data_IF_409425457718
#
_entry.id   IF_409425457718
#
_cell.length_a   1.000
_cell.length_b   1.000
_cell.length_c   1.000
_cell.angle_alpha   90.00
_cell.angle_beta   90.00
_cell.angle_gamma   90.00
#
_symmetry.space_group_name_H-M   'P 1'
#
loop_
_entity.id
_entity.type
_entity.pdbx_description
1 polymer ?
#
# COMPACT_ATOMS: atom_id res chain seq x y z
N UNK A 1 23.70 19.39 26.29
CA UNK A 1 25.05 18.92 25.89
C UNK A 1 25.28 17.38 26.02
N UNK A 2 25.12 16.71 26.89
CA UNK A 2 24.89 15.38 27.86
C UNK A 2 24.76 14.37 27.02
N UNK A 3 23.60 14.73 26.25
CA UNK A 3 23.07 13.68 25.16
C UNK A 3 23.97 13.74 23.73
N UNK A 4 24.62 14.86 23.13
CA UNK A 4 25.22 14.72 22.21
C UNK A 4 26.39 14.15 22.38
N UNK A 5 27.59 14.17 23.62
CA UNK A 5 28.43 13.34 23.90
C UNK A 5 27.95 11.71 24.05
N UNK A 6 26.79 11.41 24.20
CA UNK A 6 26.58 9.99 24.06
C UNK A 6 26.24 9.10 22.51
N UNK A 7 26.08 10.53 21.57
CA UNK A 7 25.96 9.96 20.20
C UNK A 7 27.18 10.30 19.32
N UNK A 8 28.40 11.20 20.56
CA UNK A 8 29.89 11.37 19.93
C UNK A 8 30.68 10.19 19.94
N UNK A 9 30.28 9.17 21.14
CA UNK A 9 30.94 7.61 21.81
C UNK A 9 30.86 6.85 20.94
N UNK A 10 29.08 7.16 20.46
CA UNK A 10 28.59 6.01 18.97
C UNK A 10 29.55 6.07 17.96
N UNK A 11 29.44 7.56 17.68
CA UNK A 11 30.79 7.60 16.05
C UNK A 11 31.78 7.75 16.24
N UNK A 12 33.27 7.29 17.11
CA UNK A 12 34.20 6.79 17.22
C UNK A 12 34.28 5.05 16.96
N UNK A 13 32.97 4.45 16.99
CA UNK A 13 32.67 3.23 16.91
C UNK A 13 31.85 2.81 15.81
N UNK A 14 32.00 3.61 14.71
CA UNK A 14 31.08 3.17 13.21
C UNK A 14 31.92 2.75 12.29
N UNK A 15 33.10 1.50 12.70
CA UNK A 15 33.57 1.19 11.37
C UNK A 15 33.09 -0.67 12.18
N UNK A 16 32.40 -0.24 13.26
CA UNK A 16 31.73 -1.39 13.79
C UNK A 16 30.51 -1.44 13.82
N UNK A 17 30.13 -3.04 13.43
CA UNK A 17 28.63 -3.13 13.70
C UNK A 17 27.65 -2.49 14.69
N UNK A 18 26.99 -1.18 14.64
CA UNK A 18 25.73 -1.27 15.42
C UNK A 18 24.83 -2.22 16.35
N UNK A 19 25.45 -2.59 17.60
CA UNK A 19 24.73 -3.85 18.18
C UNK A 19 23.47 -3.68 18.26
N UNK A 20 22.53 -4.39 18.35
CA UNK A 20 20.84 -4.80 18.44
C UNK A 20 20.78 -3.86 19.96
N UNK A 21 20.99 -3.72 20.80
CA UNK A 21 20.65 -2.55 21.80
C UNK A 21 20.93 -1.43 21.75
N UNK A 22 22.41 -1.04 21.14
CA UNK A 22 22.29 0.62 20.31
C UNK A 22 21.16 1.19 19.03
N UNK A 23 20.84 0.20 18.46
CA UNK A 23 19.82 0.59 17.59
C UNK A 23 18.45 0.62 18.62
N UNK A 24 17.69 -0.49 19.40
CA UNK A 24 16.65 0.45 20.18
C UNK A 24 16.44 1.29 20.71
N UNK A 25 17.94 1.52 21.27
CA UNK A 25 18.31 3.29 21.82
C UNK A 25 18.03 4.04 20.92
N UNK A 26 18.55 4.16 19.50
CA UNK A 26 18.88 5.24 18.06
C UNK A 26 17.73 5.42 17.73
N UNK A 27 16.69 3.96 17.46
CA UNK A 27 15.37 3.82 16.61
C UNK A 27 14.31 4.79 16.87
N UNK A 28 13.99 5.74 18.38
CA UNK A 28 12.85 6.75 18.02
C UNK A 28 13.62 7.73 17.73
N UNK A 29 14.89 8.55 17.90
CA UNK A 29 15.91 9.28 17.60
C UNK A 29 15.86 9.78 15.81
N UNK A 30 15.93 8.37 15.15
CA UNK A 30 16.33 8.11 13.86
C UNK A 30 15.01 9.69 12.94
N UNK A 31 14.12 9.89 13.64
CA UNK A 31 12.92 10.40 12.72
C UNK A 31 13.56 11.97 13.09
N UNK A 32 14.15 11.86 13.83
CA UNK A 32 14.41 13.54 14.45
C UNK A 32 15.51 13.69 13.72
N UNK A 33 16.76 12.78 12.99
CA UNK A 33 17.86 13.20 12.75
C UNK A 33 17.59 13.65 11.31
N UNK A 34 16.46 12.79 10.60
CA UNK A 34 16.39 13.07 9.45
C UNK A 34 15.79 13.74 8.98
N UNK A 35 14.83 14.46 9.59
CA UNK A 35 14.07 15.83 10.04
C UNK A 35 15.19 17.20 10.66
N UNK A 36 16.46 17.21 11.34
CA UNK A 36 17.11 17.83 11.48
C UNK A 36 18.12 18.34 10.13
N UNK A 37 18.69 17.44 9.49
CA UNK A 37 19.63 17.24 8.36
C UNK A 37 18.77 18.61 7.35
N UNK A 38 17.83 18.51 6.80
CA UNK A 38 17.50 19.34 5.97
C UNK A 38 17.28 20.91 6.43
N UNK A 39 17.60 21.02 8.24
CA UNK A 39 17.22 22.15 8.33
C UNK A 39 18.50 22.58 8.54
N UNK A 40 19.44 21.97 9.60
CA UNK A 40 21.33 21.48 9.04
C UNK A 40 21.88 22.84 8.00
N UNK A 41 21.57 21.96 6.70
CA UNK A 41 21.58 22.09 5.73
C UNK A 41 21.32 23.51 5.21
N UNK A 42 20.04 24.17 5.21
CA UNK A 42 19.77 24.85 5.05
C UNK A 42 20.50 26.44 6.02
N UNK A 43 20.61 26.30 7.01
CA UNK A 43 21.47 27.44 7.80
C UNK A 43 22.61 27.34 7.45
N UNK A 44 23.64 26.49 7.24
CA UNK A 44 24.29 26.14 6.75
C UNK A 44 25.21 27.05 5.55
N UNK A 45 23.99 26.96 4.39
CA UNK A 45 23.84 27.74 3.28
C UNK A 45 24.09 29.15 3.55
N UNK A 46 22.49 29.20 4.51
CA UNK A 46 22.85 30.76 4.78
C UNK A 46 24.22 31.12 5.56
N UNK A 47 24.72 30.53 6.33
CA UNK A 47 25.52 30.78 6.88
C UNK A 47 27.15 31.25 6.42
N UNK A 48 27.00 30.53 5.13
CA UNK A 48 28.55 30.23 3.95
C UNK A 48 27.71 31.36 3.20
N UNK A 49 26.42 31.83 2.90
CA UNK A 49 25.62 33.15 2.06
C UNK A 49 26.83 34.41 2.72
N UNK A 50 25.94 34.61 4.31
CA UNK A 50 26.66 35.74 5.18
C UNK A 50 28.34 36.04 5.18
N UNK A 51 29.03 34.47 5.36
CA UNK A 51 30.23 34.51 5.12
C UNK A 51 31.16 35.40 4.07
N UNK A 52 30.22 35.05 2.83
CA UNK A 52 30.82 35.41 1.19
C UNK A 52 30.21 37.23 1.14
N UNK A 53 29.53 37.32 1.79
CA UNK A 53 29.05 38.97 2.16
C UNK A 53 29.81 39.62 3.18
N UNK A 54 30.16 39.18 3.82
CA UNK A 54 31.42 39.72 5.04
C UNK A 54 32.77 40.03 4.40
N UNK A 55 33.12 38.82 2.94
CA UNK A 55 34.15 39.14 2.82
C UNK A 55 34.20 39.67 1.77
N UNK A 56 33.48 40.54 0.89
CA UNK A 56 33.08 41.47 -0.06
C UNK A 56 32.96 42.73 0.48
N UNK A 57 32.34 42.76 1.96
CA UNK A 57 32.24 44.15 2.26
C UNK A 57 33.65 44.12 2.95
N UNK A 58 34.24 43.01 3.78
CA UNK A 58 35.93 43.56 4.29
C UNK A 58 36.49 44.12 2.95
N UNK A 59 36.68 43.31 1.22
CA UNK A 59 37.42 43.67 0.61
C UNK A 59 37.09 45.58 0.41
N UNK A 60 35.45 45.64 0.45
CA UNK A 60 35.72 46.73 -0.49
C UNK A 60 36.12 47.97 0.83
N UNK A 61 35.88 47.81 2.09
CA UNK A 61 36.24 48.74 3.39
C UNK A 61 37.86 48.68 3.15
N UNK A 62 38.56 47.63 2.76
CA UNK A 62 39.85 47.64 2.55
C UNK A 62 40.22 48.73 1.28
N UNK A 63 39.69 48.45 0.41
CA UNK A 63 39.71 49.37 -1.41
C UNK A 63 39.45 51.11 -0.56
N UNK A 64 38.89 51.24 0.00
CA UNK A 64 38.50 52.73 0.83
C UNK A 64 39.67 52.86 1.46
N UNK A 65 39.61 51.92 2.66
CA UNK A 65 40.97 52.52 3.43
C UNK A 65 42.17 52.84 2.96
N UNK A 66 42.59 51.92 1.43
CA UNK A 66 43.86 52.58 0.89
C UNK A 66 44.00 53.68 0.03
N UNK A 67 42.43 54.02 -0.27
CA UNK A 67 42.54 55.35 -1.14
C UNK A 67 41.74 56.40 -0.19
N UNK A 68 42.05 56.53 1.20
CA UNK A 68 41.22 57.56 1.68
C UNK A 68 42.50 58.06 2.50
N UNK A 69 42.26 59.75 2.61
CA UNK A 69 43.74 60.62 2.98
C UNK A 69 43.27 61.24 4.44
N UNK A 70 42.53 61.17 4.61
CA UNK A 70 41.55 61.70 6.20
C UNK A 70 41.86 60.82 6.97
N UNK A 71 42.55 61.77 8.02
CA UNK A 71 42.75 60.34 9.56
C UNK A 71 41.99 59.77 10.29
N UNK A 72 41.26 61.27 10.25
CA UNK A 72 39.78 60.81 11.10
C UNK A 72 38.74 59.46 10.11
N UNK A 73 38.95 59.52 9.05
CA UNK A 73 38.23 58.59 8.37
C UNK A 73 38.74 57.21 8.06
N UNK A 74 40.09 56.98 8.03
CA UNK A 74 40.86 55.72 8.28
C UNK A 74 40.65 55.62 9.65
N UNK A 75 40.75 56.21 10.29
CA UNK A 75 40.28 55.53 11.80
C UNK A 75 38.72 55.00 12.09
N UNK A 76 37.56 55.35 11.38
CA UNK A 76 36.25 54.85 11.05
C UNK A 76 36.45 53.53 10.62
N UNK A 77 36.72 53.79 9.08
CA UNK A 77 36.84 52.31 8.18
C UNK A 77 38.03 51.35 9.19
N UNK A 78 39.17 51.75 9.67
CA UNK A 78 39.93 50.31 10.33
C UNK A 78 38.81 49.69 11.54
N UNK A 79 38.12 50.63 12.13
CA UNK A 79 37.23 50.37 13.44
C UNK A 79 35.94 49.26 12.77
N UNK A 80 35.22 49.50 11.53
CA UNK A 80 34.63 48.81 10.53
C UNK A 80 35.50 47.78 10.04
N UNK A 81 36.38 47.53 9.55
CA UNK A 81 37.08 46.29 9.34
C UNK A 81 37.79 45.13 10.30
N UNK A 82 37.82 46.11 11.75
CA UNK A 82 38.04 44.91 12.62
C UNK A 82 36.62 44.22 13.08
N UNK A 83 35.29 45.00 12.99
CA UNK A 83 33.80 44.34 13.13
C UNK A 83 33.87 43.39 12.01
N UNK A 84 34.15 43.66 10.73
CA UNK A 84 33.95 42.71 9.73
C UNK A 84 34.92 41.30 9.99
N UNK A 85 36.25 41.48 10.80
CA UNK A 85 37.08 40.41 10.95
C UNK A 85 36.86 39.78 11.98
N UNK A 86 36.18 40.01 13.38
CA UNK A 86 35.23 39.64 14.17
C UNK A 86 33.99 38.63 13.93
N UNK A 87 33.22 39.31 13.10
CA UNK A 87 32.35 38.55 12.24
C UNK A 87 32.75 37.65 11.45
N UNK A 88 33.33 37.59 10.50
CA UNK A 88 33.91 36.48 9.44
C UNK A 88 34.04 35.50 10.66
N UNK A 89 35.29 35.89 11.76
CA UNK A 89 35.64 34.72 12.35
C UNK A 89 34.86 33.57 13.15
N UNK A 90 33.79 34.37 13.90
CA UNK A 90 32.59 33.82 14.48
C UNK A 90 31.88 33.26 13.34
N UNK A 91 31.82 33.54 12.23
CA UNK A 91 30.96 32.87 11.09
C UNK A 91 31.32 31.62 10.90
N UNK A 92 32.62 32.00 10.78
CA UNK A 92 33.59 30.84 10.16
C UNK A 92 33.77 29.05 11.29
N UNK A 93 33.49 29.54 12.38
CA UNK A 93 33.05 28.96 13.61
C UNK A 93 32.01 27.87 13.40
N UNK A 94 31.05 28.83 13.10
CA UNK A 94 29.89 28.23 12.95
C UNK A 94 29.43 27.37 11.89
N UNK A 95 30.31 27.98 10.77
CA UNK A 95 30.12 26.81 9.85
C UNK A 95 30.65 25.27 10.11
N UNK A 96 31.89 25.76 10.47
CA UNK A 96 32.64 24.50 11.08
C UNK A 96 31.55 23.49 12.28
N UNK A 97 30.94 24.32 12.93
CA UNK A 97 30.48 23.43 13.83
C UNK A 97 28.94 22.66 13.29
N UNK A 98 28.36 23.76 12.33
CA UNK A 98 27.26 23.12 11.59
C UNK A 98 27.55 21.49 10.33
N UNK A 99 28.88 21.68 9.96
CA UNK A 99 29.41 20.96 9.10
C UNK A 99 30.04 19.44 10.17
N UNK A 100 30.48 19.93 11.32
CA UNK A 100 30.49 18.87 11.98
C UNK A 100 29.26 17.71 12.73
N UNK A 101 27.99 19.06 12.88
CA UNK A 101 27.04 18.10 13.16
C UNK A 101 26.27 17.53 12.47
N UNK A 102 26.69 17.31 10.82
CA UNK A 102 25.81 17.45 9.79
C UNK A 102 26.96 15.78 9.26
N UNK A 103 28.09 15.93 9.36
CA UNK A 103 29.29 14.90 8.94
C UNK A 103 29.00 13.41 10.38
N UNK A 104 28.55 13.90 11.53
CA UNK A 104 28.18 13.40 12.55
C UNK A 104 26.45 12.57 12.39
N UNK A 105 25.15 13.76 12.02
CA UNK A 105 24.56 12.93 11.26
C UNK A 105 23.88 11.84 10.53
N UNK A 106 25.14 12.30 9.28
CA UNK A 106 25.17 11.13 8.27
C UNK A 106 26.26 10.03 8.62
N UNK A 107 27.01 9.94 9.42
CA UNK A 107 27.81 9.01 10.41
C UNK A 107 26.59 7.91 10.64
N UNK A 108 25.74 8.50 11.59
CA UNK A 108 24.74 7.89 12.27
C UNK A 108 23.61 7.37 11.41
N UNK A 109 23.14 7.83 10.06
CA UNK A 109 22.31 7.36 8.88
C UNK A 109 23.36 5.92 8.77
N UNK A 110 24.32 6.51 7.73
CA UNK A 110 25.13 5.28 6.98
C UNK A 110 25.32 3.85 7.36
N UNK A 111 25.35 4.17 9.29
CA UNK A 111 25.93 3.19 10.11
C UNK A 111 24.41 1.79 9.64
N UNK A 112 23.47 2.79 10.38
CA UNK A 112 21.87 1.92 10.31
C UNK A 112 21.49 1.50 8.99
N UNK A 113 21.74 2.26 7.83
CA UNK A 113 21.92 1.55 6.59
C UNK A 113 22.66 0.78 6.61
N UNK A 114 23.72 0.61 6.85
CA UNK A 114 24.50 -0.80 6.45
C UNK A 114 24.39 -2.27 7.10
N UNK A 115 23.60 -1.83 8.40
CA UNK A 115 23.08 -2.35 9.26
C UNK A 115 21.63 -3.11 8.99
N UNK A 116 21.10 -2.78 8.26
CA UNK A 116 19.82 -3.14 7.24
C UNK A 116 19.58 -4.19 6.42
N UNK A 117 21.28 -4.08 5.53
CA UNK A 117 21.06 -4.28 4.62
C UNK A 117 22.08 -6.42 4.98
N UNK A 118 21.18 -6.64 6.34
CA UNK A 118 21.54 -8.08 6.66
C UNK A 118 20.72 -8.99 5.61
N UNK A 119 21.54 -9.97 5.29
CA UNK A 119 20.96 -11.48 4.48
C UNK A 119 19.71 -11.84 5.59
N UNK A 120 19.18 -11.06 6.63
CA UNK A 120 17.56 -11.85 6.86
C UNK A 120 16.72 -11.00 7.06
N UNK A 121 17.22 -9.63 6.91
CA UNK A 121 15.79 -9.10 6.75
C UNK A 121 15.56 -8.93 5.04
N UNK A 122 16.67 -9.28 3.96
CA UNK A 122 16.12 -9.60 2.44
C UNK A 122 15.76 -10.57 2.61
N UNK A 123 15.62 -11.73 3.49
CA UNK A 123 15.25 -12.83 3.40
C UNK A 123 13.94 -13.02 3.73
N UNK A 124 13.23 -11.99 4.89
CA UNK A 124 12.42 -11.66 5.80
C UNK A 124 10.96 -10.84 4.38
N UNK A 125 12.08 -9.66 3.87
CA UNK A 125 11.53 -8.87 2.74
C UNK A 125 11.06 -9.42 1.64
N UNK A 126 11.75 -10.67 1.70
CA UNK A 126 10.76 -11.54 0.07
C UNK A 126 10.52 -12.22 0.34
N UNK A 127 10.39 -12.69 1.87
CA UNK A 127 9.58 -13.91 2.13
C UNK A 127 8.11 -12.86 2.38
N UNK A 128 7.65 -12.11 2.77
CA UNK A 128 6.76 -10.81 2.73
C UNK A 128 6.06 -10.64 1.28
N UNK A 129 6.92 -10.44 0.54
CA UNK A 129 6.67 -10.26 -0.97
C UNK A 129 5.92 -11.57 -1.51
N UNK A 130 6.58 -12.48 -1.11
CA UNK A 130 5.68 -14.38 -1.54
C UNK A 130 4.20 -13.68 -0.79
N UNK A 131 4.44 -13.62 0.40
CA UNK A 131 3.18 -13.70 1.18
C UNK A 131 2.00 -13.25 0.28
N UNK A 132 2.28 -11.74 0.19
CA UNK A 132 1.94 -10.62 -0.54
C UNK A 132 1.21 -11.01 -2.16
N UNK A 133 2.06 -11.50 -2.54
CA UNK A 133 1.73 -12.24 -3.97
C UNK A 133 0.49 -13.65 -3.69
N UNK A 134 0.99 -14.53 -2.62
CA UNK A 134 0.03 -15.33 -2.65
C UNK A 134 -1.44 -14.93 -2.04
N UNK A 135 -1.62 -14.02 -1.04
CA UNK A 135 -2.87 -13.61 -0.65
C UNK A 135 -3.56 -12.35 -1.84
N UNK A 136 -3.10 -11.58 -3.00
CA UNK A 136 -4.05 -11.45 -3.98
C UNK A 136 -4.04 -12.14 -4.91
N UNK A 137 -3.21 -13.04 -5.17
CA UNK A 137 -3.85 -14.23 -5.73
C UNK A 137 -5.17 -14.94 -5.47
N UNK A 138 -5.22 -15.43 -3.91
CA UNK A 138 -6.57 -15.62 -3.11
C UNK A 138 -7.67 -14.60 -3.11
N UNK A 139 -7.23 -12.79 -3.00
CA UNK A 139 -8.36 -12.20 -3.28
C UNK A 139 -8.78 -12.23 -4.96
N UNK A 140 -7.76 -12.73 -5.65
CA UNK A 140 -8.85 -12.73 -6.83
C UNK A 140 -9.80 -14.12 -7.56
N UNK A 141 -9.11 -15.02 -6.25
CA UNK A 141 -9.95 -16.53 -6.43
C UNK A 141 -11.60 -15.96 -6.02
N UNK A 142 -11.28 -15.30 -4.95
CA UNK A 142 -12.36 -14.90 -3.69
C UNK A 142 -13.29 -14.37 -4.82
N UNK A 143 -12.96 -13.31 -5.65
CA UNK A 143 -14.18 -12.46 -6.38
C UNK A 143 -14.41 -13.24 -7.63
N UNK A 144 -13.52 -14.42 -8.24
CA UNK A 144 -14.38 -15.50 -9.20
C UNK A 144 -15.15 -16.27 -8.72
N UNK A 145 -14.86 -16.67 -7.42
CA UNK A 145 -16.48 -17.63 -6.97
C UNK A 145 -17.56 -16.68 -6.29
N UNK A 146 -16.72 -15.58 -6.15
CA UNK A 146 -18.39 -14.83 -5.88
C UNK A 146 -18.85 -14.51 -6.98
N UNK A 147 -18.41 -14.14 -8.38
CA UNK A 147 -19.57 -14.16 -9.68
C UNK A 147 -19.91 -15.18 -9.49
N UNK A 148 -19.66 -15.91 -9.87
CA UNK A 148 -20.20 -17.34 -10.43
C UNK A 148 -21.25 -18.23 -9.04
N UNK A 149 -20.88 -17.72 -7.66
CA UNK A 149 -21.57 -17.87 -7.17
C UNK A 149 -23.15 -16.61 -7.44
N UNK A 150 -22.85 -15.32 -7.75
CA UNK A 150 -24.16 -14.28 -7.95
C UNK A 150 -24.53 -14.84 -9.44
N UNK A 151 -23.96 -15.44 -10.21
CA UNK A 151 -24.30 -16.09 -11.67
C UNK A 151 -25.52 -16.91 -11.20
N UNK A 152 -25.00 -18.31 -10.63
CA UNK A 152 -25.56 -19.17 -9.96
C UNK A 152 -26.88 -18.77 -9.45
N UNK A 153 -27.02 -18.03 -7.91
CA UNK A 153 -28.31 -17.41 -7.40
C UNK A 153 -29.36 -16.57 -8.56
N UNK A 154 -28.71 -15.91 -9.46
CA UNK A 154 -29.73 -15.22 -10.36
C UNK A 154 -30.29 -15.99 -11.30
N UNK A 155 -29.19 -17.01 -11.82
CA UNK A 155 -30.45 -17.81 -12.64
C UNK A 155 -31.37 -18.48 -12.00
N UNK A 156 -30.91 -19.40 -10.59
CA UNK A 156 -32.29 -20.03 -9.86
C UNK A 156 -33.33 -18.67 -9.10
N UNK A 157 -33.28 -18.14 -9.17
CA UNK A 157 -34.32 -17.20 -9.27
C UNK A 157 -35.35 -17.08 -10.48
N UNK A 158 -35.48 -17.29 -11.77
CA UNK A 158 -35.76 -17.35 -12.99
C UNK A 158 -36.50 -18.58 -13.04
N UNK A 159 -35.50 -19.62 -12.46
CA UNK A 159 -36.66 -20.82 -12.91
C UNK A 159 -38.01 -21.18 -11.94
N UNK A 160 -38.38 -20.45 -10.99
CA UNK A 160 -39.80 -20.55 -10.26
C UNK A 160 -40.78 -19.90 -11.37
N UNK A 161 -40.66 -18.64 -11.89
CA UNK A 161 -41.19 -18.36 -12.79
C UNK A 161 -41.47 -19.27 -14.27
N UNK A 162 -40.39 -19.89 -14.39
CA UNK A 162 -40.67 -20.88 -16.00
C UNK A 162 -41.33 -22.34 -15.31
N UNK A 163 -41.17 -22.73 -14.32
CA UNK A 163 -41.79 -23.66 -13.87
C UNK A 163 -43.29 -23.35 -13.40
N UNK A 164 -43.93 -21.88 -12.84
CA UNK A 164 -45.04 -21.71 -12.67
C UNK A 164 -46.12 -21.92 -14.26
N UNK A 165 -45.35 -21.01 -15.20
CA UNK A 165 -45.85 -21.18 -16.47
C UNK A 165 -46.01 -22.11 -17.32
N UNK A 166 -44.64 -23.40 -17.00
CA UNK A 166 -45.07 -24.76 -17.97
C UNK A 166 -46.15 -25.19 -16.49
N UNK A 167 -46.35 -25.18 -15.78
CA UNK A 167 -47.24 -25.66 -14.67
C UNK A 167 -48.79 -25.29 -15.27
N UNK A 168 -48.92 -24.79 -15.15
CA UNK A 168 -50.26 -23.57 -16.09
C UNK A 168 -50.86 -24.01 -17.00
N UNK A 169 -49.48 -23.66 -18.40
CA UNK A 169 -50.35 -24.49 -19.50
C UNK A 169 -50.16 -25.76 -19.67
N UNK A 170 -49.45 -26.96 -18.59
CA UNK A 170 -49.51 -28.21 -18.38
C UNK A 170 -51.25 -28.76 -18.00
N UNK A 171 -51.52 -27.53 -17.10
CA UNK A 171 -52.87 -27.69 -16.45
C UNK A 171 -54.04 -27.74 -17.49
N UNK A 172 -53.80 -26.57 -18.19
CA UNK A 172 -54.89 -26.26 -19.32
C UNK A 172 -54.85 -27.27 -20.21
N UNK A 173 -53.61 -28.02 -20.89
CA UNK A 173 -54.03 -28.83 -22.25
C UNK A 173 -54.03 -30.07 -21.64
N UNK A 174 -54.17 -30.26 -20.31
CA UNK A 174 -54.64 -31.76 -19.38
C UNK A 174 -56.34 -31.57 -19.53
N UNK A 175 -56.61 -30.40 -19.21
CA UNK A 175 -58.01 -30.08 -19.59
C UNK A 175 -58.37 -30.38 -20.91
N UNK A 176 -58.05 -29.62 -21.60
CA UNK A 176 -57.95 -30.06 -23.03
C UNK A 176 -57.90 -31.36 -23.61
N UNK A 177 -57.14 -32.17 -22.83
CA UNK A 177 -56.80 -33.70 -23.50
C UNK A 177 -58.30 -34.36 -23.25
N UNK A 178 -58.95 -33.93 -21.67
CA UNK A 178 -59.61 -34.67 -21.09
C UNK A 178 -61.06 -34.36 -22.18
N UNK A 179 -61.31 -33.17 -22.58
CA UNK A 179 -62.83 -32.89 -23.16
C UNK A 179 -62.77 -33.75 -24.38
N UNK A 180 -61.38 -33.88 -25.18
CA UNK A 180 -61.11 -34.85 -26.36
C UNK A 180 -61.38 -36.04 -26.34
N UNK A 181 -61.03 -36.44 -25.18
CA UNK A 181 -61.11 -37.63 -24.84
C UNK A 181 -62.59 -38.34 -24.47
N UNK A 182 -63.52 -37.04 -24.00
CA UNK A 182 -65.12 -37.79 -23.84
C UNK A 182 -65.52 -37.61 -25.47
N UNK A 183 -65.47 -36.75 -26.22
CA UNK A 183 -65.86 -36.91 -27.57
C UNK A 183 -65.89 -38.19 -28.11
N UNK A 184 -64.99 -39.19 -28.04
CA UNK A 184 -64.39 -40.18 -28.39
C UNK A 184 -65.09 -40.22 -29.93
N UNK A 185 -64.44 -39.53 -31.05
CA UNK A 185 -64.38 -39.56 -32.40
C UNK A 185 -63.44 -39.37 -32.94
N UNK A 186 -63.07 -40.34 -34.09
CA UNK A 186 -61.86 -40.20 -34.95
C UNK A 186 -61.47 -39.34 -35.71
N UNK A 187 -62.69 -38.27 -35.45
CA UNK A 187 -62.78 -36.99 -36.29
C UNK A 187 -61.64 -35.98 -35.70
N UNK A 188 -61.23 -35.94 -34.26
CA UNK A 188 -60.67 -35.32 -33.50
C UNK A 188 -59.01 -36.44 -33.24
N UNK A 189 -58.97 -37.47 -33.59
CA UNK A 189 -57.61 -37.79 -32.94
C UNK A 189 -56.13 -37.00 -33.66
N UNK A 190 -56.29 -36.61 -34.39
CA UNK A 190 -55.26 -35.56 -34.66
C UNK A 190 -55.14 -34.35 -33.92
N UNK A 191 -55.80 -34.13 -33.31
CA UNK A 191 -55.84 -32.82 -31.82
C UNK A 191 -55.15 -33.45 -30.82
N UNK A 192 -55.88 -34.36 -30.56
CA UNK A 192 -55.62 -35.27 -29.69
C UNK A 192 -54.11 -35.55 -29.79
N UNK A 193 -52.99 -36.15 -30.53
CA UNK A 193 -51.72 -36.30 -30.89
C UNK A 193 -51.17 -35.20 -30.67
N UNK A 194 -51.90 -33.76 -31.06
CA UNK A 194 -50.79 -32.83 -30.69
C UNK A 194 -50.85 -32.24 -29.15
N UNK A 195 -52.25 -32.43 -28.84
CA UNK A 195 -52.39 -31.96 -27.38
C UNK A 195 -51.39 -33.15 -26.58
N UNK A 196 -51.01 -34.15 -26.63
CA UNK A 196 -50.24 -35.50 -26.20
C UNK A 196 -48.94 -34.46 -26.66
N UNK A 197 -48.40 -34.43 -27.73
CA UNK A 197 -47.43 -33.86 -27.97
C UNK A 197 -46.82 -32.82 -26.98
N UNK A 198 -47.15 -31.40 -26.57
CA UNK A 198 -47.46 -30.61 -26.03
C UNK A 198 -47.63 -30.95 -24.64
N UNK A 199 -47.61 -31.89 -24.54
CA UNK A 199 -48.31 -32.25 -22.81
C UNK A 199 -46.77 -32.53 -22.50
N UNK A 200 -46.36 -33.35 -23.29
CA UNK A 200 -45.07 -34.39 -23.07
C UNK A 200 -43.88 -33.27 -22.95
N UNK A 201 -43.86 -32.03 -24.55
CA UNK A 201 -43.06 -31.05 -23.83
C UNK A 201 -42.91 -29.92 -22.94
N UNK A 202 -44.52 -29.88 -22.16
CA UNK A 202 -44.29 -29.10 -20.74
C UNK A 202 -43.50 -29.81 -20.09
N UNK A 203 -44.63 -31.21 -20.08
CA UNK A 203 -42.99 -31.92 -19.04
C UNK A 203 -41.52 -32.16 -19.13
N UNK A 204 -41.27 -32.18 -20.43
CA UNK A 204 -39.54 -32.07 -20.14
C UNK A 204 -39.72 -30.42 -20.03
N UNK A 205 -39.65 -29.60 -19.80
CA UNK A 205 -39.61 -28.20 -19.48
C UNK A 205 -39.82 -28.15 -17.73
N UNK A 206 -40.53 -28.73 -17.11
CA UNK A 206 -40.75 -28.97 -15.90
C UNK A 206 -39.22 -30.37 -15.61
N UNK A 207 -39.30 -30.91 -15.90
CA UNK A 207 -37.92 -32.22 -15.64
C UNK A 207 -36.53 -30.97 -15.83
N UNK A 208 -36.49 -30.53 -16.58
CA UNK A 208 -35.34 -29.12 -17.41
C UNK A 208 -34.98 -28.24 -15.97
N UNK A 209 -36.37 -27.88 -15.65
CA UNK A 209 -36.50 -26.86 -14.49
C UNK A 209 -35.60 -27.33 -12.75
N UNK A 210 -36.11 -28.52 -12.38
CA UNK A 210 -35.72 -29.66 -11.88
C UNK A 210 -34.70 -29.88 -11.55
N UNK A 211 -33.92 -30.25 -12.90
CA UNK A 211 -32.18 -30.58 -12.93
C UNK A 211 -31.40 -29.01 -12.91
N UNK A 212 -31.75 -28.13 -13.69
CA UNK A 212 -31.57 -26.58 -13.62
C UNK A 212 -31.27 -26.25 -11.95
N UNK A 213 -32.22 -26.16 -11.68
CA UNK A 213 -32.14 -26.26 -9.89
C UNK A 213 -31.25 -26.87 -9.74
N UNK A 214 -31.28 -27.96 -9.08
CA UNK A 214 -29.70 -29.18 -8.63
C UNK A 214 -29.06 -28.73 -8.75
N UNK A 215 -28.59 -28.44 -10.27
CA UNK A 215 -27.07 -27.72 -10.51
C UNK A 215 -27.14 -26.36 -9.84
N UNK A 216 -27.58 -25.31 -10.04
CA UNK A 216 -27.63 -24.16 -9.46
C UNK A 216 -27.11 -24.56 -7.83
N UNK A 217 -27.93 -25.65 -7.19
CA UNK A 217 -27.90 -25.49 -5.75
C UNK A 217 -26.26 -25.79 -5.38
N UNK A 218 -26.05 -27.23 -6.76
CA UNK A 218 -25.03 -27.85 -6.21
C UNK A 218 -23.67 -26.78 -6.27
N UNK A 219 -23.55 -25.97 -7.24
CA UNK A 219 -23.31 -24.89 -8.03
C UNK A 219 -22.34 -24.18 -6.60
N UNK A 220 -23.77 -23.52 -6.14
CA UNK A 220 -23.78 -22.25 -4.88
C UNK A 220 -22.95 -23.04 -3.33
N UNK A 221 -23.12 -24.47 -3.20
CA UNK A 221 -22.95 -25.17 -2.01
C UNK A 221 -21.15 -25.41 -2.40
N UNK A 222 -20.51 -25.70 -3.88
CA UNK A 222 -19.35 -25.80 -3.91
C UNK A 222 -18.81 -24.21 -3.81
N UNK A 223 -19.43 -23.30 -3.95
CA UNK A 223 -18.97 -22.01 -3.73
C UNK A 223 -18.69 -21.64 -2.57
N UNK A 224 -19.49 -21.53 -1.39
CA UNK A 224 -19.54 -21.80 -0.42
C UNK A 224 -18.63 -22.34 0.40
N UNK A 225 -18.19 -23.92 -0.27
CA UNK A 225 -17.29 -24.44 0.05
C UNK A 225 -15.55 -24.34 0.11
N UNK A 226 -15.37 -23.50 -1.17
CA UNK A 226 -14.43 -23.09 -1.79
C UNK A 226 -13.92 -21.66 -0.86
N UNK A 227 -15.03 -20.69 -1.00
CA UNK A 227 -14.81 -19.70 0.38
C UNK A 227 -14.74 -19.93 1.25
N UNK A 228 -15.30 -20.96 2.27
CA UNK A 228 -14.49 -21.29 3.76
C UNK A 228 -12.89 -21.70 3.69
N UNK A 229 -12.22 -22.50 2.66
CA UNK A 229 -11.41 -22.89 2.39
C UNK A 229 -10.35 -21.66 2.29
N UNK A 230 -10.44 -20.69 1.11
CA UNK A 230 -9.81 -19.36 1.35
C UNK A 230 -10.11 -18.71 2.21
N UNK A 231 -11.13 -18.96 3.20
CA UNK A 231 -11.09 -18.04 4.64
C UNK A 231 -10.01 -18.50 5.44
N UNK A 232 -9.96 -19.94 5.53
CA UNK A 232 -8.86 -20.84 6.51
C UNK A 232 -7.23 -20.02 6.04
N UNK A 233 -7.03 -20.37 4.96
CA UNK A 233 -5.86 -20.00 4.40
C UNK A 233 -5.37 -18.40 3.65
N UNK A 234 -6.49 -17.51 4.14
CA UNK A 234 -6.61 -16.32 4.21
C UNK A 234 -5.81 -15.96 5.82
N UNK A 235 -6.88 -16.18 6.59
CA UNK A 235 -6.16 -16.28 8.17
C UNK A 235 -5.00 -16.67 8.66
N UNK A 236 -4.48 -18.01 7.71
CA UNK A 236 -2.91 -18.23 8.24
C UNK A 236 -2.00 -17.20 7.38
N UNK A 237 -2.68 -17.02 6.22
CA UNK A 237 -1.36 -15.80 5.87
C UNK A 237 -1.39 -14.74 6.85
N UNK A 238 -2.59 -13.70 6.65
CA UNK A 238 -2.58 -13.02 7.63
C UNK A 238 -1.61 -13.04 8.90
N UNK A 239 -1.60 -14.35 9.67
CA UNK A 239 -0.98 -14.43 10.47
C UNK A 239 0.25 -14.66 10.51
N UNK A 240 0.91 -14.93 9.45
CA UNK A 240 2.24 -15.21 9.25
C UNK A 240 2.77 -14.03 8.54
N UNK A 241 1.99 -13.05 8.33
CA UNK A 241 2.37 -11.82 7.62
C UNK A 241 2.80 -10.84 9.31
N UNK A 242 1.73 -11.14 9.46
CA UNK A 242 1.98 -10.09 11.10
C UNK A 242 3.40 -10.61 12.31
N UNK A 243 3.20 -11.86 11.98
CA UNK A 243 4.57 -12.67 12.51
C UNK A 243 6.20 -12.12 12.23
N UNK A 244 5.89 -11.93 10.60
CA UNK A 244 7.08 -11.39 9.75
C UNK A 244 7.07 -9.67 9.80
N UNK A 245 6.36 -9.18 10.30
CA UNK A 245 6.51 -7.98 10.84
C UNK A 245 6.41 -7.51 11.88
N UNK A 246 6.27 -8.31 13.15
CA UNK A 246 6.83 -8.09 14.32
C UNK A 246 8.71 -8.15 14.19
#
# INVERSE_FOLDING_TARGET
>A
MKQLFLILGVVISLNADVSTQQRQILQPHLGIIENAIPILEKELGASKEKYQELLLNKRAITKKLNAESSIIQQGVLKTKLLYYEKQLASTKQKIAEKQNDLATYYGVLSAFAKSVSSPKISFAQTRISHLEKRLSQMMAKQKKIQTRQEDAQQKKTLIPAKRTKASATLKELQAKLKVLEYKKSWSNLGERTKVISQISYQKGILAKCTAEELVFEKIIEDCIKEQQSLLIGRTELDVALEELRK
#
